data_IF_995247642167
#
_entry.id   IF_995247642167
#
_cell.length_a   1.000
_cell.length_b   1.000
_cell.length_c   1.000
_cell.angle_alpha   90.00
_cell.angle_beta   90.00
_cell.angle_gamma   90.00
#
_symmetry.space_group_name_H-M   'P 1'
#
loop_
_entity.id
_entity.type
_entity.pdbx_description
1 polymer ?
#
# COMPACT_ATOMS: atom_id res chain seq x y z
N UNK A 1 7.64 -6.44 6.91
CA UNK A 1 6.63 -7.69 6.00
C UNK A 1 5.93 -7.79 4.88
N UNK A 2 5.98 -7.91 3.72
CA UNK A 2 5.28 -8.20 2.62
C UNK A 2 4.42 -8.97 2.50
N UNK A 3 3.36 -8.73 1.70
CA UNK A 3 1.91 -9.14 0.77
C UNK A 3 2.07 -8.98 -0.35
N UNK A 4 1.41 -9.74 -1.41
CA UNK A 4 1.02 -9.53 -2.66
C UNK A 4 -0.03 -9.42 -2.96
N UNK A 5 -0.92 -7.89 -3.57
CA UNK A 5 -2.54 -8.17 -3.66
C UNK A 5 -2.55 -8.30 -5.30
N UNK A 6 -3.17 -9.14 -6.00
CA UNK A 6 -3.42 -8.83 -7.33
C UNK A 6 -4.90 -8.54 -7.20
N UNK A 7 -4.84 -7.44 -7.82
CA UNK A 7 -6.76 -6.69 -8.63
C UNK A 7 -6.88 -7.34 -9.84
N UNK A 8 -8.18 -8.63 -10.34
CA UNK A 8 -8.28 -8.76 -11.22
C UNK A 8 -9.52 -8.18 -11.70
N UNK A 9 -9.32 -7.20 -12.49
CA UNK A 9 -10.49 -5.96 -13.16
C UNK A 9 -11.49 -7.23 -14.26
N UNK A 10 -12.22 -7.24 -14.69
CA UNK A 10 -12.95 -7.80 -15.57
C UNK A 10 -13.24 -6.97 -16.83
N UNK A 11 -12.15 -5.79 -17.04
CA UNK A 11 -12.10 -5.07 -18.32
C UNK A 11 -10.81 -4.78 -18.66
N UNK A 12 -9.68 -4.78 -17.53
CA UNK A 12 -8.62 -4.42 -17.38
C UNK A 12 -7.59 -5.28 -16.98
N UNK A 13 -6.41 -4.83 -17.63
CA UNK A 13 -5.45 -5.85 -17.26
C UNK A 13 -4.90 -6.09 -15.46
N UNK A 14 -4.85 -7.20 -14.83
CA UNK A 14 -4.68 -7.66 -13.54
C UNK A 14 -3.27 -6.63 -13.07
N UNK A 15 -3.77 -5.92 -11.88
CA UNK A 15 -2.80 -4.92 -11.42
C UNK A 15 -2.31 -5.63 -10.15
N UNK A 16 -1.01 -6.08 -10.30
CA UNK A 16 -0.09 -6.49 -8.86
C UNK A 16 -0.02 -5.35 -8.11
N UNK A 17 -0.33 -5.28 -6.86
CA UNK A 17 0.13 -4.30 -5.49
C UNK A 17 1.06 -5.52 -4.80
N UNK A 18 2.35 -4.68 -4.30
CA UNK A 18 3.34 -5.19 -3.16
C UNK A 18 2.66 -4.34 -2.22
N UNK A 19 2.29 -5.04 -1.05
CA UNK A 19 2.30 -4.07 0.12
C UNK A 19 3.17 -4.32 1.26
N UNK A 20 4.25 -3.45 1.47
CA UNK A 20 5.48 -3.81 2.56
C UNK A 20 4.87 -2.94 3.69
N UNK A 21 5.26 -4.15 4.72
CA UNK A 21 4.79 -3.16 6.28
C UNK A 21 6.05 -2.36 6.70
N UNK A 22 6.05 -0.97 7.11
CA UNK A 22 7.10 -0.46 7.60
C UNK A 22 6.97 -0.29 8.98
N UNK A 23 7.36 -0.81 10.29
CA UNK A 23 7.23 -0.22 11.42
C UNK A 23 7.27 0.98 11.74
N UNK A 24 8.30 2.49 11.43
CA UNK A 24 8.67 3.18 11.27
C UNK A 24 6.94 4.03 11.07
N UNK A 25 6.31 3.54 10.25
CA UNK A 25 5.07 3.90 10.01
C UNK A 25 3.93 4.29 11.20
N UNK A 26 3.76 3.14 11.77
CA UNK A 26 3.28 2.87 13.42
C UNK A 26 3.44 3.64 14.45
N UNK A 27 4.50 4.81 14.18
CA UNK A 27 5.55 5.78 15.33
C UNK A 27 4.20 7.20 14.52
N UNK A 28 3.58 6.98 13.75
CA UNK A 28 3.31 8.48 12.57
C UNK A 28 1.51 8.03 12.42
N UNK A 29 1.06 9.35 13.07
CA UNK A 29 -0.51 9.31 12.87
C UNK A 29 -0.60 10.11 11.91
N UNK A 30 -0.93 9.18 10.50
CA UNK A 30 -0.84 9.30 9.46
C UNK A 30 -2.64 9.19 9.29
N UNK A 31 -2.91 10.10 8.55
CA UNK A 31 -4.19 10.43 7.97
C UNK A 31 -4.97 9.76 7.17
N UNK A 32 -4.38 9.00 6.60
CA UNK A 32 -3.58 8.27 5.05
C UNK A 32 -2.87 6.96 5.60
N UNK A 33 -3.81 5.74 4.92
CA UNK A 33 -3.62 4.40 5.34
C UNK A 33 -2.14 3.95 5.07
N UNK A 34 -1.11 5.01 4.77
CA UNK A 34 0.57 4.85 4.12
C UNK A 34 0.79 5.47 2.88
N UNK A 35 1.47 5.07 2.02
CA UNK A 35 2.37 5.55 1.03
C UNK A 35 1.97 3.92 -0.41
N UNK A 36 1.34 4.95 -1.51
CA UNK A 36 1.88 3.97 -2.49
C UNK A 36 2.44 4.53 -3.87
N UNK A 37 3.33 4.16 -4.17
CA UNK A 37 4.52 4.13 -5.30
C UNK A 37 4.10 4.01 -6.49
N UNK A 38 3.16 4.65 -7.57
CA UNK A 38 2.84 4.23 -9.08
C UNK A 38 3.39 3.53 -9.67
N UNK A 39 4.97 3.99 -9.50
CA UNK A 39 5.27 3.41 -10.99
C UNK A 39 5.72 2.11 -10.41
N UNK A 40 6.35 1.78 -9.38
CA UNK A 40 6.19 0.07 -8.55
C UNK A 40 5.28 -0.45 -7.98
N UNK A 41 4.28 0.12 -8.25
CA UNK A 41 3.19 -0.52 -7.68
C UNK A 41 3.39 -0.89 -6.52
N UNK A 42 3.77 -0.24 -5.28
CA UNK A 42 4.44 -0.70 -3.61
C UNK A 42 3.35 0.13 -3.11
N UNK A 43 2.73 -0.49 -1.88
CA UNK A 43 2.49 0.12 -0.84
C UNK A 43 3.12 0.13 0.24
N UNK A 44 3.42 1.23 1.05
CA UNK A 44 4.35 0.70 2.46
C UNK A 44 3.45 1.80 3.18
N UNK A 45 3.09 0.83 4.18
CA UNK A 45 1.84 1.12 5.18
C UNK A 45 2.21 0.23 6.52
N UNK A 46 1.26 1.25 7.89
CA UNK A 46 1.52 0.81 9.25
C UNK A 46 1.10 -0.74 9.19
N UNK A 47 1.13 -1.46 10.18
CA UNK A 47 0.41 -2.25 11.04
C UNK A 47 -0.92 -2.30 10.65
N UNK A 48 -1.87 -1.20 11.41
CA UNK A 48 -3.39 -1.54 10.92
C UNK A 48 -3.66 -1.42 9.58
N UNK A 49 -3.04 -0.84 8.77
CA UNK A 49 -3.50 -1.19 7.36
C UNK A 49 -2.84 -1.85 6.73
N UNK A 50 -1.74 -2.24 7.13
CA UNK A 50 -1.40 -3.90 6.42
C UNK A 50 -2.12 -4.90 6.73
N UNK A 51 -2.62 -5.04 7.99
CA UNK A 51 -3.88 -6.02 8.20
C UNK A 51 -4.92 -6.16 7.50
N UNK A 52 -5.50 -5.09 7.53
CA UNK A 52 -6.66 -4.71 6.26
C UNK A 52 -5.84 -4.99 4.82
N UNK A 53 -5.07 -5.36 4.71
CA UNK A 53 -4.76 -5.92 3.08
C UNK A 53 -4.45 -7.49 3.06
N UNK A 54 -4.33 -7.78 4.57
CA UNK A 54 -4.38 -9.46 4.81
C UNK A 54 -5.61 -9.99 5.09
N UNK A 55 -6.96 -8.99 5.14
CA UNK A 55 -8.03 -9.50 5.31
C UNK A 55 -8.42 -10.63 4.30
N UNK A 56 -9.31 -11.24 4.30
CA UNK A 56 -10.12 -12.11 2.94
C UNK A 56 -10.93 -11.29 2.22
N UNK A 57 -11.84 -10.57 2.59
CA UNK A 57 -12.53 -9.38 1.95
C UNK A 57 -12.08 -8.44 1.49
N UNK A 58 -12.15 -9.14 -0.26
CA UNK A 58 -12.32 -8.20 -1.12
C UNK A 58 -12.46 -6.41 -1.24
N UNK A 59 -13.29 -6.10 -0.24
CA UNK A 59 -13.69 -4.83 0.04
C UNK A 59 -12.65 -4.41 0.83
N UNK A 60 -12.85 -4.77 1.74
CA UNK A 60 -11.78 -4.28 2.93
C UNK A 60 -10.27 -4.12 2.43
N UNK A 61 -9.54 -5.28 1.45
CA UNK A 61 -8.34 -4.32 0.67
C UNK A 61 -8.57 -3.30 -0.27
N UNK A 62 -9.66 -3.08 -0.96
CA UNK A 62 -10.28 -2.22 -2.03
C UNK A 62 -10.24 -1.15 -0.87
N UNK A 63 -10.98 -0.74 0.30
CA UNK A 63 -11.08 0.27 0.96
C UNK A 63 -9.71 0.86 1.41
N UNK A 64 -8.66 -0.24 1.80
CA UNK A 64 -7.51 0.14 2.36
C UNK A 64 -6.94 0.73 0.91
N UNK A 65 -6.79 0.55 -0.41
CA UNK A 65 -6.45 0.77 -0.89
C UNK A 65 -6.38 2.51 -1.35
N UNK A 66 -7.33 2.61 -1.32
CA UNK A 66 -8.26 3.85 -1.31
C UNK A 66 -7.81 5.08 -0.53
N UNK A 67 -7.18 4.18 0.75
CA UNK A 67 -6.79 5.48 1.98
C UNK A 67 -5.43 5.51 1.69
N UNK A 68 -4.70 5.30 0.22
CA UNK A 68 -3.41 5.12 0.26
C UNK A 68 -3.02 6.75 -0.34
N UNK A 69 -2.35 7.20 -0.05
CA UNK A 69 -1.66 8.45 -0.28
C UNK A 69 -1.14 8.14 -1.59
N UNK A 70 -1.22 8.50 -3.00
CA UNK A 70 -0.06 8.61 -4.14
C UNK A 70 1.02 9.49 -3.97
N UNK A 71 2.29 8.71 -4.03
CA UNK A 71 3.46 9.52 -4.52
C UNK A 71 4.22 8.93 -5.62
N UNK A 72 5.12 9.84 -6.17
CA UNK A 72 5.97 9.56 -7.28
C UNK A 72 7.06 8.70 -6.55
N UNK A 73 8.22 8.41 -7.35
CA UNK A 73 9.08 7.27 -7.18
C UNK A 73 9.77 8.37 -6.65
N UNK A 74 10.38 9.15 -6.53
CA UNK A 74 10.92 10.73 -6.05
C UNK A 74 10.62 10.92 -4.22
N UNK A 75 9.62 11.45 -4.41
CA UNK A 75 9.10 11.21 -3.20
C UNK A 75 9.50 10.12 -2.14
N UNK A 76 9.06 8.91 -2.60
CA UNK A 76 9.37 7.67 -1.57
C UNK A 76 10.47 7.12 -1.83
N UNK A 77 11.66 7.89 -2.24
CA UNK A 77 13.31 8.09 -1.98
C UNK A 77 13.06 9.18 -1.09
N UNK A 78 12.89 9.61 -0.94
CA UNK A 78 12.96 11.31 -0.06
C UNK A 78 12.47 10.80 1.18
N UNK A 79 11.48 10.20 1.33
CA UNK A 79 11.11 9.74 2.60
C UNK A 79 11.60 8.66 3.32
N UNK A 80 12.65 7.84 2.88
CA UNK A 80 13.76 6.73 2.85
C UNK A 80 12.52 5.29 2.92
N UNK A 81 11.76 5.36 1.99
CA UNK A 81 11.05 4.44 1.80
C UNK A 81 11.60 3.06 0.60
N UNK A 82 12.40 3.41 -0.04
CA UNK A 82 13.09 2.60 -0.75
C UNK A 82 14.77 2.11 0.01
N UNK A 83 14.75 1.09 -0.59
CA UNK A 83 15.85 0.22 0.40
C UNK A 83 16.56 -0.64 -0.90
#
# INVERSE_FOLDING_TARGET
MKLTWTFYSKTEPAITLTVIYVSELDHHQLEYGGFLDQESNRAYVDWATFRRFDDTSVKVRKDAFARLKRITHKEALTLGLLT
#
